data_IF_633059120842
#
_entry.id   IF_633059120842
#
_cell.length_a   1.000
_cell.length_b   1.000
_cell.length_c   1.000
_cell.angle_alpha   90.00
_cell.angle_beta   90.00
_cell.angle_gamma   90.00
#
_symmetry.space_group_name_H-M   'P 1'
#
loop_
_entity.id
_entity.type
_entity.pdbx_description
1 polymer ?
#
# COMPACT_ATOMS: atom_id res chain seq x y z
N UNK A 1 -11.37 3.06 17.75
CA UNK A 1 -12.51 2.44 17.43
C UNK A 1 -13.00 2.02 18.78
N UNK A 2 -14.32 3.03 18.91
CA UNK A 2 -15.15 2.62 20.73
C UNK A 2 -14.98 1.03 21.25
N UNK A 3 -14.79 0.95 22.58
CA UNK A 3 -14.61 -0.23 22.94
C UNK A 3 -15.47 -1.71 23.24
N UNK A 4 -16.54 -0.74 22.73
CA UNK A 4 -17.89 -1.66 22.80
C UNK A 4 -18.32 -2.62 21.59
N UNK A 5 -17.31 -1.75 20.39
CA UNK A 5 -17.34 -2.11 19.53
C UNK A 5 -16.61 -3.48 19.00
N UNK A 6 -15.41 -3.36 19.38
CA UNK A 6 -14.13 -4.53 19.60
C UNK A 6 -14.51 -5.47 19.05
N UNK A 7 -15.56 -6.07 20.31
CA UNK A 7 -15.76 -7.67 20.49
C UNK A 7 -16.50 -8.00 18.91
N UNK A 8 -16.95 -6.77 17.99
CA UNK A 8 -17.48 -7.46 16.66
C UNK A 8 -16.68 -7.25 15.90
N UNK A 9 -15.77 -6.53 15.91
CA UNK A 9 -14.90 -6.02 14.62
C UNK A 9 -13.92 -7.37 14.51
N UNK A 10 -13.40 -7.78 15.90
CA UNK A 10 -12.90 -9.11 15.85
C UNK A 10 -13.12 -10.53 15.96
N UNK A 11 -14.45 -10.50 15.29
CA UNK A 11 -15.50 -11.86 14.90
C UNK A 11 -14.38 -12.21 13.74
N UNK A 12 -14.65 -13.48 13.80
CA UNK A 12 -13.73 -14.25 12.39
C UNK A 12 -14.80 -14.22 11.32
N UNK A 13 -14.35 -14.14 9.93
CA UNK A 13 -15.07 -13.70 9.23
C UNK A 13 -15.39 -12.30 8.61
N UNK A 14 -14.83 -10.98 9.64
CA UNK A 14 -15.29 -10.28 9.48
C UNK A 14 -13.94 -9.18 8.30
N UNK A 15 -14.90 -8.79 7.32
CA UNK A 15 -14.13 -8.63 5.94
C UNK A 15 -13.18 -7.16 6.04
N UNK A 16 -13.71 -6.64 7.01
CA UNK A 16 -13.01 -5.34 7.77
C UNK A 16 -11.85 -5.48 8.26
N UNK A 17 -12.14 -6.43 9.40
CA UNK A 17 -10.54 -6.95 9.98
C UNK A 17 -9.48 -7.65 8.96
N UNK A 18 -10.14 -8.39 7.76
CA UNK A 18 -9.35 -9.12 7.39
C UNK A 18 -8.67 -7.85 6.44
N UNK A 19 -9.71 -6.87 5.63
CA UNK A 19 -8.69 -5.64 5.16
C UNK A 19 -7.76 -4.97 5.77
N UNK A 20 -8.00 -5.09 7.07
CA UNK A 20 -7.07 -3.59 8.08
C UNK A 20 -5.83 -5.30 8.50
N UNK A 21 -5.58 -6.03 8.23
CA UNK A 21 -4.37 -6.69 8.72
C UNK A 21 -3.89 -6.87 7.45
N UNK A 22 -4.60 -7.27 6.16
CA UNK A 22 -3.61 -6.93 4.57
C UNK A 22 -3.39 -5.42 4.69
N UNK A 23 -3.75 -4.83 5.31
CA UNK A 23 -3.25 -2.93 5.24
C UNK A 23 -1.29 -3.24 5.91
N UNK A 24 -1.77 -3.57 7.27
CA UNK A 24 -0.82 -4.22 7.95
C UNK A 24 0.09 -4.53 7.32
N UNK A 25 0.39 -5.98 6.76
CA UNK A 25 1.05 -6.86 6.94
C UNK A 25 1.93 -6.43 5.01
N UNK A 26 1.00 -5.91 4.42
CA UNK A 26 1.37 -5.05 3.02
C UNK A 26 2.16 -4.17 3.43
N UNK A 27 1.62 -3.17 4.78
CA UNK A 27 2.68 -1.87 4.74
C UNK A 27 3.89 -2.32 5.71
N UNK A 28 4.01 -3.71 5.95
CA UNK A 28 5.08 -3.64 6.75
C UNK A 28 6.20 -4.68 5.32
N UNK A 29 6.25 -5.42 4.70
CA UNK A 29 7.35 -6.03 3.89
C UNK A 29 7.71 -5.10 3.54
N UNK A 30 9.05 -5.69 2.63
CA UNK A 30 10.01 -4.96 1.99
C UNK A 30 9.77 -4.82 0.90
N UNK A 31 9.08 -5.80 0.07
CA UNK A 31 8.78 -4.90 -0.89
C UNK A 31 7.65 -5.27 -1.54
N UNK A 32 6.35 -4.15 -1.87
CA UNK A 32 4.86 -4.40 -2.14
C UNK A 32 4.92 -4.43 -3.66
N UNK A 33 3.75 -5.57 -3.97
CA UNK A 33 3.33 -4.97 -5.36
C UNK A 33 1.96 -5.19 -5.16
N UNK A 34 1.10 -3.97 -5.87
CA UNK A 34 -0.22 -4.34 -5.98
C UNK A 34 -0.30 -5.19 -6.86
N UNK A 35 -1.57 -5.67 -6.84
CA UNK A 35 -2.27 -6.59 -8.26
C UNK A 35 -2.82 -5.55 -8.91
N UNK A 36 -3.43 -4.16 -8.72
CA UNK A 36 -3.91 -3.04 -9.25
C UNK A 36 -3.65 -1.78 -8.46
N UNK A 37 -3.21 -0.47 -8.71
CA UNK A 37 -2.89 0.78 -8.50
C UNK A 37 -4.52 1.35 -8.23
N UNK A 38 -5.07 1.05 -7.14
CA UNK A 38 -6.49 1.14 -6.32
C UNK A 38 -6.24 1.85 -5.41
N UNK A 39 -7.58 2.27 -4.81
CA UNK A 39 -7.71 2.80 -3.24
C UNK A 39 -6.41 1.86 -2.13
N UNK A 40 -6.84 0.76 -2.27
CA UNK A 40 -5.91 0.46 -1.64
C UNK A 40 -4.69 0.13 -1.40
N UNK A 41 -4.08 0.51 -2.69
CA UNK A 41 -2.47 0.19 -3.10
C UNK A 41 -2.11 1.84 -2.38
N UNK A 42 -3.07 2.97 -2.83
CA UNK A 42 -3.01 4.09 -2.40
C UNK A 42 -3.02 3.99 -1.11
N UNK A 43 -3.76 3.12 0.21
CA UNK A 43 -3.82 3.20 1.17
C UNK A 43 -2.30 2.38 2.03
N UNK A 44 -1.53 1.84 1.34
CA UNK A 44 -0.27 0.97 1.78
C UNK A 44 0.70 1.89 1.15
N UNK A 45 0.82 2.47 0.51
CA UNK A 45 2.05 3.37 -0.16
C UNK A 45 1.87 4.69 1.26
N UNK A 46 1.20 4.90 1.61
CA UNK A 46 1.04 5.96 2.51
C UNK A 46 1.12 6.06 3.49
N UNK A 47 0.99 4.28 3.83
CA UNK A 47 1.34 3.48 5.35
C UNK A 47 3.40 3.72 5.37
N UNK A 48 3.31 3.28 4.22
CA UNK A 48 5.03 2.78 3.57
C UNK A 48 5.54 3.82 3.76
N UNK A 49 5.39 5.24 3.10
CA UNK A 49 6.09 6.53 2.75
C UNK A 49 6.13 7.01 4.27
N UNK A 50 5.27 6.73 5.44
CA UNK A 50 5.49 6.65 7.04
C UNK A 50 6.46 6.48 7.44
N UNK A 51 6.55 4.96 6.96
CA UNK A 51 7.57 4.00 7.89
C UNK A 51 8.77 3.93 6.80
N UNK A 52 9.19 4.87 6.17
CA UNK A 52 10.60 4.65 4.67
C UNK A 52 10.44 3.89 4.46
N UNK A 53 9.23 2.70 4.05
CA UNK A 53 9.42 1.39 3.08
C UNK A 53 8.98 1.57 1.81
N UNK A 54 9.58 2.86 0.67
CA UNK A 54 9.38 3.26 -0.15
C UNK A 54 9.68 2.25 -1.58
N UNK A 55 9.80 1.13 -0.87
CA UNK A 55 10.27 -0.27 -2.54
C UNK A 55 8.50 -0.64 -2.88
N UNK A 56 8.30 -0.11 -3.72
CA UNK A 56 6.69 -0.45 -4.21
C UNK A 56 7.15 -0.65 -5.88
N UNK A 57 6.81 -1.17 -6.24
CA UNK A 57 6.71 -2.14 -7.67
C UNK A 57 5.65 -2.14 -8.13
N UNK A 58 5.09 -1.07 -9.08
CA UNK A 58 3.46 -1.35 -9.83
C UNK A 58 3.75 -2.29 -11.26
N UNK A 59 3.26 -2.93 -11.89
CA UNK A 59 2.98 -3.89 -12.97
C UNK A 59 2.99 -2.71 -13.93
N UNK A 60 3.73 -3.09 -15.05
CA UNK A 60 3.59 -1.93 -16.42
C UNK A 60 2.30 -2.73 -16.61
N UNK A 61 0.75 -1.90 -17.40
CA UNK A 61 0.58 -2.44 -17.89
C UNK A 61 0.39 -3.01 -19.62
N UNK A 62 1.70 -2.63 -20.00
CA UNK A 62 2.33 -3.24 -21.22
C UNK A 62 3.60 -4.53 -20.72
N UNK A 63 3.59 -5.48 -20.95
CA UNK A 63 4.80 -6.26 -20.87
C UNK A 63 5.88 -6.01 -22.22
N UNK A 64 7.03 -5.08 -21.87
CA UNK A 64 7.73 -5.08 -22.90
C UNK A 64 9.11 -5.84 -22.24
N UNK A 65 9.63 -6.55 -23.57
CA UNK A 65 10.84 -7.36 -23.41
C UNK A 65 12.12 -6.38 -23.22
N UNK A 66 11.96 -5.25 -23.38
CA UNK A 66 13.09 -3.84 -23.25
C UNK A 66 12.62 -2.48 -21.91
N UNK A 67 11.50 -2.96 -21.24
CA UNK A 67 11.77 -2.38 -20.00
C UNK A 67 12.31 -2.49 -19.20
N UNK A 68 12.49 -0.80 -18.71
CA UNK A 68 13.57 -0.74 -17.46
C UNK A 68 12.92 -1.06 -16.35
N UNK A 69 14.15 -0.99 -15.53
CA UNK A 69 13.34 -1.32 -13.94
C UNK A 69 13.09 -0.48 -13.23
N UNK A 70 13.24 1.33 -13.47
CA UNK A 70 12.86 2.06 -12.89
C UNK A 70 10.99 2.61 -13.25
N UNK A 71 10.65 1.88 -14.95
CA UNK A 71 9.53 1.57 -15.21
C UNK A 71 8.42 1.20 -14.21
N UNK A 72 8.97 0.35 -13.11
CA UNK A 72 7.94 -0.71 -12.48
C UNK A 72 8.05 -0.32 -11.28
N UNK A 73 8.67 1.16 -10.71
CA UNK A 73 8.83 1.85 -9.67
C UNK A 73 7.19 3.07 -9.81
N UNK A 74 6.40 3.22 -8.10
CA UNK A 74 5.45 3.67 -8.02
C UNK A 74 5.63 5.23 -8.60
N UNK A 75 4.71 5.61 -9.18
CA UNK A 75 4.56 7.25 -9.78
C UNK A 75 4.46 7.49 -8.15
N UNK A 76 3.53 7.26 -7.59
CA UNK A 76 3.85 8.01 -5.96
C UNK A 76 5.24 7.87 -4.83
N UNK A 77 6.06 7.25 -5.51
CA UNK A 77 7.37 6.88 -4.86
C UNK A 77 8.19 8.12 -5.89
N UNK A 78 8.48 7.85 -7.27
CA UNK A 78 9.42 8.49 -7.94
C UNK A 78 9.27 9.52 -8.39
N UNK A 79 7.47 10.49 -8.28
CA UNK A 79 7.25 11.66 -8.10
C UNK A 79 7.17 12.69 -7.26
N UNK A 80 7.09 11.56 -5.80
CA UNK A 80 6.23 12.56 -4.44
C UNK A 80 5.10 12.45 -4.41
N UNK A 81 4.02 11.92 -4.84
CA UNK A 81 2.70 12.55 -5.66
C UNK A 81 1.98 12.06 -4.74
N UNK A 82 2.20 11.39 -4.17
CA UNK A 82 0.90 10.93 -2.58
C UNK A 82 0.96 11.72 -1.75
N UNK A 83 -0.22 12.05 -1.32
CA UNK A 83 -0.57 13.08 -0.20
C UNK A 83 0.44 13.06 1.39
N UNK A 84 0.50 11.88 1.30
CA UNK A 84 1.80 11.46 2.67
C UNK A 84 3.03 12.31 2.95
N UNK A 85 3.52 12.76 1.72
CA UNK A 85 4.94 13.05 1.42
C UNK A 85 4.31 14.67 2.26
N UNK A 86 3.27 14.95 2.33
CA UNK A 86 3.21 16.59 3.02
C UNK A 86 2.64 16.66 4.28
N UNK A 87 2.98 15.32 4.59
CA UNK A 87 2.70 14.87 6.33
C UNK A 87 3.65 14.86 6.66
N UNK A 88 4.85 14.05 5.98
CA UNK A 88 6.08 13.83 6.92
C UNK A 88 7.13 14.30 6.15
N UNK A 89 6.68 15.29 5.51
CA UNK A 89 8.61 16.69 4.90
C UNK A 89 8.18 17.63 5.92
#
# INVERSE_FOLDING_TARGET
MPAEKKGKFLKSGNADLARALDLEICSQSDVFVPAIAGLFYGHVTGKRIALGRTQILVPAPRFSASAQASEFISTYISEKSHLAYSCYC
#
